data_IF_729649942557
#
_entry.id   IF_729649942557
#
_cell.length_a   1.000
_cell.length_b   1.000
_cell.length_c   1.000
_cell.angle_alpha   90.00
_cell.angle_beta   90.00
_cell.angle_gamma   90.00
#
_symmetry.space_group_name_H-M   'P 1'
#
loop_
_entity.id
_entity.type
_entity.pdbx_description
1 polymer ?
#
# COMPACT_ATOMS: atom_id res chain seq x y z
N UNK A 1 1.73 79.74 -34.35
CA UNK A 1 2.33 79.44 -34.94
C UNK A 1 3.01 78.50 -33.28
N UNK A 2 2.67 77.23 -32.81
CA UNK A 2 3.20 76.38 -31.69
C UNK A 2 3.43 74.81 -31.83
N UNK A 3 4.95 75.00 -32.40
CA UNK A 3 5.33 73.47 -32.81
C UNK A 3 4.85 72.96 -31.52
N UNK A 4 4.37 71.45 -31.05
CA UNK A 4 4.54 70.82 -29.68
C UNK A 4 5.35 69.38 -30.08
N UNK A 5 6.30 69.70 -29.44
CA UNK A 5 7.47 68.40 -29.38
C UNK A 5 7.07 67.10 -28.51
N UNK A 6 6.70 66.17 -28.88
CA UNK A 6 5.99 64.86 -28.48
C UNK A 6 7.42 64.12 -27.92
N UNK A 7 7.80 64.29 -26.97
CA UNK A 7 9.04 63.04 -26.36
C UNK A 7 8.49 61.95 -26.15
N UNK A 8 8.62 61.04 -27.09
CA UNK A 8 8.56 59.06 -26.59
C UNK A 8 9.46 59.12 -25.70
N UNK A 9 8.85 58.73 -24.60
CA UNK A 9 9.50 57.85 -23.70
C UNK A 9 9.21 56.17 -24.35
N UNK A 10 10.59 55.45 -23.98
CA UNK A 10 10.41 54.02 -24.41
C UNK A 10 10.50 53.88 -23.23
N UNK A 11 9.31 53.15 -22.54
CA UNK A 11 9.87 52.12 -21.08
C UNK A 11 9.82 50.43 -22.07
N UNK A 12 11.16 50.50 -22.08
CA UNK A 12 11.78 48.73 -21.94
C UNK A 12 11.07 48.18 -20.72
N UNK A 13 10.46 47.43 -21.02
CA UNK A 13 9.91 46.24 -19.84
C UNK A 13 11.23 45.38 -20.03
N UNK A 14 11.90 44.86 -18.62
CA UNK A 14 12.97 44.05 -18.58
C UNK A 14 12.15 42.93 -18.01
N UNK A 15 11.52 41.89 -18.69
CA UNK A 15 10.98 40.78 -18.18
C UNK A 15 12.31 39.98 -17.72
N UNK A 16 11.63 39.68 -16.67
CA UNK A 16 12.92 38.62 -15.11
C UNK A 16 12.71 37.41 -15.71
N UNK A 17 12.91 36.89 -16.55
CA UNK A 17 12.48 34.99 -16.58
C UNK A 17 12.90 34.85 -15.21
N UNK A 18 12.51 34.74 -14.15
CA UNK A 18 12.40 33.76 -13.35
C UNK A 18 12.12 32.07 -13.46
N UNK A 19 13.04 31.56 -14.48
CA UNK A 19 13.21 30.39 -13.99
C UNK A 19 12.83 29.57 -12.60
N UNK A 20 11.54 29.41 -12.41
CA UNK A 20 11.18 28.45 -11.81
C UNK A 20 11.88 27.09 -12.20
N UNK A 21 13.24 26.54 -11.10
CA UNK A 21 13.62 25.26 -11.66
C UNK A 21 12.60 24.68 -10.68
N UNK A 22 12.06 23.37 -11.36
CA UNK A 22 11.33 22.37 -10.64
C UNK A 22 12.37 21.58 -10.65
N UNK A 23 12.62 21.68 -8.88
CA UNK A 23 13.38 20.48 -8.58
C UNK A 23 12.57 19.44 -8.36
N UNK A 24 12.94 18.61 -9.55
CA UNK A 24 12.23 17.03 -9.00
C UNK A 24 13.24 16.84 -7.91
N UNK A 25 12.29 16.32 -6.89
CA UNK A 25 12.57 15.52 -5.81
C UNK A 25 12.63 13.80 -6.49
N UNK A 26 14.44 13.79 -6.99
CA UNK A 26 14.75 12.54 -7.02
C UNK A 26 14.93 12.15 -5.94
N UNK A 27 14.07 12.26 -4.63
CA UNK A 27 15.13 11.51 -3.55
C UNK A 27 13.96 10.25 -2.93
N UNK A 28 13.58 8.98 -4.03
CA UNK A 28 13.58 8.15 -3.57
C UNK A 28 14.90 7.09 -3.47
N UNK A 29 14.54 6.43 -2.08
CA UNK A 29 15.78 5.86 -1.70
C UNK A 29 16.59 5.38 -2.37
N UNK A 30 17.91 5.44 -2.77
CA UNK A 30 18.37 4.33 -3.52
C UNK A 30 18.68 3.22 -3.56
N UNK A 31 18.50 3.00 -2.21
CA UNK A 31 18.87 1.66 -1.48
C UNK A 31 17.91 1.34 -1.07
N UNK A 32 17.19 -0.31 -2.11
CA UNK A 32 16.62 -1.12 -1.61
C UNK A 32 16.90 -1.57 -0.52
N UNK A 33 15.99 -2.16 0.76
CA UNK A 33 16.46 -3.19 1.43
C UNK A 33 17.57 -4.49 0.80
N UNK A 34 18.15 -4.25 1.69
CA UNK A 34 19.03 -5.66 1.58
C UNK A 34 17.95 -6.76 1.18
N UNK A 35 18.25 -7.62 0.88
CA UNK A 35 17.39 -8.81 -0.02
C UNK A 35 16.99 -9.65 1.64
N UNK A 36 18.17 -9.85 2.84
CA UNK A 36 17.49 -10.00 4.06
C UNK A 36 17.11 -9.36 4.78
N UNK A 37 16.87 -7.80 4.37
CA UNK A 37 16.08 -7.24 4.89
C UNK A 37 14.52 -6.75 4.67
N UNK A 38 14.76 -7.42 3.52
CA UNK A 38 13.21 -7.32 2.91
C UNK A 38 12.66 -8.44 3.01
N UNK A 39 13.75 -9.43 3.26
CA UNK A 39 12.91 -10.99 3.90
C UNK A 39 11.73 -10.52 5.63
N UNK A 40 12.79 -10.53 6.17
CA UNK A 40 12.58 -9.94 7.80
C UNK A 40 11.48 -8.65 7.56
N UNK A 41 11.55 -8.10 6.60
CA UNK A 41 10.28 -6.51 7.19
C UNK A 41 9.11 -7.27 6.45
N UNK A 42 8.93 -8.52 5.35
CA UNK A 42 7.68 -8.93 5.12
C UNK A 42 6.91 -10.02 6.18
N UNK A 43 7.91 -10.78 6.56
CA UNK A 43 7.36 -11.01 7.90
C UNK A 43 6.72 -10.45 9.06
N UNK A 44 7.47 -9.25 9.32
CA UNK A 44 7.11 -8.21 10.50
C UNK A 44 5.45 -7.92 9.48
N UNK A 45 5.55 -7.34 8.72
CA UNK A 45 4.52 -6.99 7.99
C UNK A 45 3.04 -7.98 8.21
N UNK A 46 3.28 -8.98 7.41
CA UNK A 46 2.68 -9.85 7.25
C UNK A 46 1.96 -10.68 8.96
N UNK A 47 2.89 -10.42 9.64
CA UNK A 47 2.30 -10.82 11.28
C UNK A 47 1.80 -9.67 11.80
N UNK A 48 1.87 -8.61 11.67
CA UNK A 48 0.66 -7.09 11.71
C UNK A 48 -0.11 -7.37 11.03
N UNK A 49 -0.32 -8.01 10.40
CA UNK A 49 -1.60 -7.98 8.68
C UNK A 49 -2.35 -9.04 9.48
N UNK A 50 -1.83 -9.94 10.02
CA UNK A 50 -2.21 -11.27 10.53
C UNK A 50 -2.71 -10.57 11.86
N UNK A 51 -1.95 -10.06 12.85
CA UNK A 51 -2.97 -9.86 14.39
C UNK A 51 -3.94 -8.47 13.92
N UNK A 52 -3.52 -7.60 13.04
CA UNK A 52 -4.78 -6.80 12.95
C UNK A 52 -6.47 -7.62 12.75
N UNK A 53 -6.33 -8.88 11.78
CA UNK A 53 -7.16 -9.30 11.28
C UNK A 53 -7.16 -10.44 12.28
N UNK A 54 -7.05 -11.24 13.27
CA UNK A 54 -7.27 -11.55 14.09
C UNK A 54 -8.29 -10.17 15.46
N UNK A 55 -7.83 -9.01 15.37
CA UNK A 55 -8.09 -8.56 16.40
C UNK A 55 -9.73 -8.05 15.85
N UNK A 56 -9.72 -7.94 14.29
CA UNK A 56 -11.15 -7.84 14.05
C UNK A 56 -12.17 -8.78 14.06
N UNK A 57 -11.52 -9.85 14.29
CA UNK A 57 -12.61 -10.66 14.45
C UNK A 57 -12.97 -10.98 15.92
N UNK A 58 -12.14 -10.66 16.78
CA UNK A 58 -12.50 -10.61 18.27
C UNK A 58 -13.47 -9.53 18.23
N UNK A 59 -13.36 -8.40 18.07
CA UNK A 59 -14.10 -7.03 17.77
C UNK A 59 -15.58 -7.62 17.24
N UNK A 60 -15.24 -8.19 16.13
CA UNK A 60 -16.95 -8.59 15.25
C UNK A 60 -17.98 -9.27 16.12
N UNK A 61 -17.29 -10.88 16.84
CA UNK A 61 -17.64 -11.58 17.70
C UNK A 61 -17.99 -10.93 19.36
N UNK A 62 -17.24 -9.87 19.49
CA UNK A 62 -18.00 -8.68 20.91
C UNK A 62 -18.68 -7.70 20.35
N UNK A 63 -19.21 -7.65 19.40
CA UNK A 63 -19.97 -6.73 19.10
C UNK A 63 -19.84 -5.37 19.19
N UNK A 64 -18.26 -5.31 18.89
CA UNK A 64 -17.35 -3.54 18.82
C UNK A 64 -17.24 -3.42 17.88
N UNK A 65 -18.27 -3.22 16.75
CA UNK A 65 -17.97 -3.40 14.75
C UNK A 65 -17.51 -1.95 14.57
N UNK A 66 -17.57 -0.80 15.07
CA UNK A 66 -17.13 0.19 14.93
C UNK A 66 -15.56 0.06 15.06
N UNK A 67 -15.57 -0.29 15.86
CA UNK A 67 -13.66 -0.50 16.37
C UNK A 67 -12.91 -0.90 15.59
N UNK A 68 -13.32 -1.84 14.95
CA UNK A 68 -13.02 -2.50 13.28
C UNK A 68 -12.20 -1.62 12.26
N UNK A 69 -13.30 -0.39 12.22
CA UNK A 69 -12.19 0.37 11.35
C UNK A 69 -10.46 0.96 11.37
N UNK A 70 -10.29 1.09 12.69
CA UNK A 70 -8.68 1.49 12.78
C UNK A 70 -7.89 0.28 12.02
N UNK A 71 -8.45 -1.23 12.53
CA UNK A 71 -7.53 -2.75 12.34
C UNK A 71 -7.69 -2.46 10.47
N UNK A 72 -8.85 -2.47 9.97
CA UNK A 72 -8.75 -2.09 8.17
C UNK A 72 -8.13 -1.55 7.84
N UNK A 73 -7.82 -0.07 8.50
CA UNK A 73 -7.43 0.61 7.81
C UNK A 73 -6.04 0.40 7.70
N UNK A 74 -5.50 0.35 9.08
CA UNK A 74 -4.38 -0.70 9.23
C UNK A 74 -3.53 -1.89 7.92
N UNK A 75 -4.54 -2.64 7.75
CA UNK A 75 -4.60 -3.71 6.76
C UNK A 75 -4.30 -3.38 5.25
N UNK A 76 -5.33 -2.07 5.33
CA UNK A 76 -5.46 -1.22 3.88
C UNK A 76 -3.69 -0.94 3.81
N UNK A 77 -3.16 -0.31 4.38
CA UNK A 77 -2.09 0.28 4.74
C UNK A 77 -1.17 -0.50 4.35
N UNK A 78 -0.86 -0.93 5.10
CA UNK A 78 0.22 -2.12 4.92
C UNK A 78 0.17 -2.98 3.48
N UNK A 79 -1.10 -3.05 2.67
CA UNK A 79 -1.08 -4.00 2.07
C UNK A 79 -0.37 -3.00 0.78
N UNK A 80 -0.26 -1.85 1.05
CA UNK A 80 0.11 -0.98 0.02
C UNK A 80 1.90 -1.31 -0.22
N UNK A 81 2.38 -1.72 0.86
CA UNK A 81 3.54 -1.70 0.84
C UNK A 81 4.49 -3.10 0.53
N UNK A 82 3.40 -4.21 0.73
CA UNK A 82 3.86 -5.31 0.33
C UNK A 82 4.58 -5.70 -0.95
N UNK A 83 4.31 -5.18 -2.42
CA UNK A 83 5.23 -4.91 -3.61
C UNK A 83 6.57 -4.42 -2.93
N UNK A 84 6.88 -3.97 -2.49
CA UNK A 84 8.27 -3.00 -2.31
C UNK A 84 8.84 -4.15 -1.41
N UNK A 85 8.71 -5.16 -0.59
CA UNK A 85 9.27 -5.95 0.22
C UNK A 85 9.44 -7.20 -0.60
N UNK A 86 9.20 -7.68 -1.99
CA UNK A 86 9.37 -8.16 -2.52
C UNK A 86 10.56 -8.16 -3.97
N UNK A 87 11.48 -7.44 -3.83
CA UNK A 87 12.65 -7.22 -4.48
C UNK A 87 12.82 -8.40 -5.13
N UNK A 88 13.10 -8.74 -6.69
CA UNK A 88 13.39 -9.93 -7.37
C UNK A 88 14.20 -10.42 -7.02
N UNK A 89 13.98 -11.96 -7.06
CA UNK A 89 14.36 -12.87 -6.69
C UNK A 89 14.90 -13.14 -5.22
N UNK A 90 14.32 -12.25 -4.49
CA UNK A 90 14.61 -12.43 -2.79
C UNK A 90 13.38 -13.60 -2.29
N UNK A 91 14.17 -14.88 -2.28
CA UNK A 91 14.13 -15.64 -1.63
C UNK A 91 15.13 -16.40 -0.98
N UNK A 92 15.05 -17.32 -0.29
CA UNK A 92 16.26 -17.98 1.53
C UNK A 92 15.31 -18.84 1.69
N UNK A 93 15.69 -19.74 2.13
CA UNK A 93 15.37 -21.25 3.26
C UNK A 93 13.93 -20.55 4.14
N UNK A 94 14.38 -19.31 4.94
CA UNK A 94 13.40 -19.05 5.95
C UNK A 94 12.30 -18.29 5.29
N UNK A 95 12.57 -17.84 3.73
CA UNK A 95 11.09 -17.68 2.73
C UNK A 95 10.20 -18.30 2.45
N UNK A 96 9.08 -18.36 2.71
CA UNK A 96 7.78 -19.30 2.07
C UNK A 96 7.24 -18.58 0.43
N UNK A 97 7.92 -17.55 0.42
CA UNK A 97 7.89 -16.91 -1.17
C UNK A 97 7.67 -18.34 -2.13
N UNK A 98 7.32 -18.17 -3.38
CA UNK A 98 7.05 -18.88 -4.51
C UNK A 98 7.83 -18.03 -5.50
N UNK A 99 8.16 -18.76 -6.38
CA UNK A 99 9.08 -17.95 -7.53
C UNK A 99 8.09 -17.73 -8.52
N UNK A 100 6.60 -18.00 -8.11
CA UNK A 100 5.81 -17.49 -9.34
C UNK A 100 5.28 -16.13 -8.92
N UNK A 101 5.94 -15.38 -7.69
CA UNK A 101 5.48 -13.96 -7.67
C UNK A 101 6.17 -13.37 -8.79
N UNK A 102 7.67 -13.17 -9.05
CA UNK A 102 8.40 -12.50 -9.82
C UNK A 102 8.15 -13.37 -11.58
N UNK A 103 7.27 -14.38 -11.59
CA UNK A 103 6.79 -14.95 -13.08
C UNK A 103 5.62 -14.20 -13.40
N UNK A 104 4.66 -13.85 -12.58
CA UNK A 104 3.16 -13.60 -12.69
C UNK A 104 3.45 -11.86 -11.80
N UNK A 105 4.26 -11.13 -11.99
CA UNK A 105 4.13 -10.27 -11.11
C UNK A 105 2.81 -9.04 -11.53
N UNK A 106 2.23 -8.98 -12.20
CA UNK A 106 1.20 -8.55 -12.73
C UNK A 106 -0.12 -8.80 -11.69
N UNK A 107 0.06 -10.30 -11.29
CA UNK A 107 -0.88 -11.02 -10.44
C UNK A 107 -0.54 -10.95 -9.03
N UNK A 108 0.47 -10.90 -8.61
CA UNK A 108 0.52 -10.32 -7.49
C UNK A 108 0.43 -8.96 -6.65
N UNK A 109 0.41 -7.77 -7.67
CA UNK A 109 0.05 -6.93 -7.47
C UNK A 109 -1.02 -6.60 -7.30
N UNK A 110 -1.91 -6.93 -8.25
CA UNK A 110 -3.21 -7.28 -8.55
C UNK A 110 -3.92 -7.85 -6.76
N UNK A 111 -2.98 -8.72 -6.71
CA UNK A 111 -3.33 -9.62 -5.40
C UNK A 111 -3.16 -8.85 -3.67
N UNK A 112 -2.43 -8.04 -3.80
CA UNK A 112 -2.30 -7.12 -2.70
C UNK A 112 -2.97 -5.69 -2.70
N UNK A 113 -3.33 -5.42 -4.14
CA UNK A 113 -4.19 -4.40 -4.39
C UNK A 113 -5.89 -4.94 -3.92
N UNK A 114 -6.11 -6.14 -4.29
CA UNK A 114 -7.37 -6.43 -3.68
C UNK A 114 -7.52 -6.19 -2.58
N UNK A 115 -6.84 -6.79 -1.43
CA UNK A 115 -6.38 -6.89 -0.15
C UNK A 115 -6.52 -5.66 0.37
N UNK A 116 -6.14 -4.68 -0.37
CA UNK A 116 -6.50 -3.06 -0.07
C UNK A 116 -7.80 -2.79 -0.19
N UNK A 117 -8.14 -2.58 -1.01
CA UNK A 117 -9.33 -2.79 -1.74
C UNK A 117 -10.73 -3.00 -0.75
N UNK A 118 -10.34 -4.44 -0.31
CA UNK A 118 -11.62 -5.29 0.73
C UNK A 118 -11.41 -4.59 1.74
N UNK A 119 -10.17 -4.44 2.80
CA UNK A 119 -9.90 -3.26 3.93
C UNK A 119 -10.83 -2.52 3.90
N UNK A 120 -10.15 -1.42 2.85
CA UNK A 120 -10.63 0.04 2.62
C UNK A 120 -12.19 0.12 2.55
N UNK A 121 -12.72 -1.07 1.70
CA UNK A 121 -13.90 -0.95 1.89
C UNK A 121 -14.93 -1.58 3.15
N UNK A 122 -13.81 -2.74 3.95
CA UNK A 122 -14.97 -2.81 5.27
C UNK A 122 -14.31 -1.60 6.27
N UNK A 123 -13.31 -0.60 6.08
CA UNK A 123 -13.04 0.12 7.14
C UNK A 123 -14.14 1.64 6.64
N UNK A 124 -14.91 1.46 5.62
CA UNK A 124 -15.84 2.63 4.98
C UNK A 124 -16.94 1.88 5.62
N UNK A 125 -17.59 0.25 5.82
CA UNK A 125 -18.65 -0.09 6.09
C UNK A 125 -18.79 0.26 7.10
N UNK A 126 -17.57 -0.32 8.27
CA UNK A 126 -18.23 -0.24 9.69
C UNK A 126 -18.42 1.35 9.99
N UNK A 127 -17.31 2.15 9.62
CA UNK A 127 -17.63 3.75 10.27
C UNK A 127 -18.82 4.19 9.77
N UNK A 128 -19.85 3.90 8.80
CA UNK A 128 -21.10 4.11 7.67
C UNK A 128 -22.29 3.23 8.60
N UNK A 129 -21.55 2.91 9.98
CA UNK A 129 -22.80 2.55 10.86
C UNK A 129 -23.41 0.75 10.02
N UNK A 130 -22.87 0.67 8.98
CA UNK A 130 -23.62 -0.56 8.10
C UNK A 130 -22.76 -2.29 8.89
N UNK A 131 -23.47 -1.85 10.18
CA UNK A 131 -22.86 -3.62 11.37
C UNK A 131 -23.16 -4.92 10.80
N UNK A 132 -24.45 -4.75 10.24
CA UNK A 132 -25.09 -6.23 9.26
C UNK A 132 -24.14 -6.56 8.24
N UNK A 133 -23.42 -5.70 7.51
CA UNK A 133 -22.63 -5.51 6.38
C UNK A 133 -20.94 -6.16 6.94
N UNK A 134 -20.61 -5.64 7.95
CA UNK A 134 -19.55 -6.10 8.33
C UNK A 134 -18.66 -7.58 8.30
N UNK A 135 -19.88 -8.36 8.61
CA UNK A 135 -19.01 -10.06 8.58
C UNK A 135 -18.99 -10.42 7.31
N UNK A 136 -19.84 -10.37 6.40
CA UNK A 136 -19.95 -10.40 4.86
C UNK A 136 -18.61 -9.58 4.55
N UNK A 137 -18.39 -7.87 4.86
CA UNK A 137 -17.22 -7.95 3.98
C UNK A 137 -15.80 -8.19 4.87
N UNK A 138 -15.48 -8.45 6.15
CA UNK A 138 -14.41 -9.35 6.76
C UNK A 138 -14.34 -10.72 5.94
N UNK A 139 -14.77 -11.30 5.48
CA UNK A 139 -14.96 -11.95 4.77
C UNK A 139 -14.38 -12.13 3.60
N UNK A 140 -14.64 -11.67 3.47
CA UNK A 140 -13.97 -10.86 1.70
C UNK A 140 -12.72 -10.38 2.04
N UNK A 141 -12.35 -10.03 3.30
CA UNK A 141 -11.26 -9.43 3.48
C UNK A 141 -10.16 -11.08 3.85
N UNK A 142 -10.65 -11.74 4.11
CA UNK A 142 -9.89 -13.02 4.56
C UNK A 142 -9.85 -13.91 3.38
N UNK A 143 -10.82 -13.95 2.09
CA UNK A 143 -10.65 -14.22 1.19
C UNK A 143 -9.53 -13.63 0.51
N UNK A 144 -9.71 -12.32 -0.02
CA UNK A 144 -8.26 -11.80 -0.63
C UNK A 144 -6.84 -12.45 -0.02
N UNK A 145 -7.12 -12.04 1.47
CA UNK A 145 -5.63 -13.05 2.51
C UNK A 145 -5.16 -14.61 1.81
N UNK A 146 -6.68 -14.86 1.93
CA UNK A 146 -6.25 -16.61 1.35
C UNK A 146 -5.60 -17.03 -0.08
N UNK A 147 -6.62 -16.30 -1.06
CA UNK A 147 -6.20 -16.25 -2.32
C UNK A 147 -4.79 -15.77 -2.74
N UNK A 148 -4.44 -14.87 -2.65
CA UNK A 148 -2.70 -14.48 -2.01
C UNK A 148 -1.92 -15.64 -1.82
N UNK A 149 -2.51 -16.24 -0.65
CA UNK A 149 -1.15 -16.96 0.08
C UNK A 149 -1.37 -18.37 -0.75
N UNK A 150 -2.76 -18.44 -1.35
CA UNK A 150 -2.60 -20.34 -2.29
C UNK A 150 -1.84 -19.93 -3.79
N UNK A 151 -1.52 -19.01 -4.14
CA UNK A 151 -1.05 -18.51 -5.21
C UNK A 151 0.35 -18.19 -5.15
N UNK A 152 1.16 -17.72 -4.06
CA UNK A 152 2.14 -17.14 -3.84
C UNK A 152 3.03 -17.60 -3.09
N UNK A 153 2.54 -18.40 -1.58
CA UNK A 153 3.02 -18.88 -0.46
C UNK A 153 3.39 -20.42 -0.50
N UNK A 154 4.22 -20.74 -0.03
CA UNK A 154 4.26 -22.25 0.09
C UNK A 154 3.91 -22.58 1.13
N UNK A 155 3.19 -23.90 1.24
CA UNK A 155 2.54 -24.26 2.19
C UNK A 155 3.54 -24.56 3.56
N UNK A 156 3.12 -24.45 4.50
CA UNK A 156 3.63 -25.13 5.93
C UNK A 156 4.32 -26.58 6.42
N UNK A 157 5.98 -26.65 6.09
CA UNK A 157 6.00 -27.46 6.28
C UNK A 157 5.90 -27.70 7.50
N UNK A 158 5.21 -29.44 7.73
CA UNK A 158 4.13 -29.69 8.92
C UNK A 158 5.82 -30.35 9.48
N UNK A 159 6.61 -29.85 10.39
CA UNK A 159 7.32 -30.73 11.36
C UNK A 159 6.91 -32.16 11.19
N UNK A 160 7.83 -33.26 11.01
CA UNK A 160 7.46 -34.51 11.09
C UNK A 160 7.68 -34.67 12.51
N UNK A 161 6.59 -34.97 13.62
CA UNK A 161 6.55 -35.55 14.51
C UNK A 161 7.06 -37.19 14.98
#
# INVERSE_FOLDING_TARGET
MKHSLYLFFALGAVVLLYGTGLVAHEDHPKNLPDVKDAINFRHYLMENVGDNAKEMKAKLDGGKIAEMAVNARAIALHSTRIPELFPQGSTSDHSRAKAEIWQSWEDFLKAAQTLRTEADQLAMTVANGKADSADVQFKKVLGACKNCHDQFRKPEEKEAS
#
